data_IF_883064994432
#
_entry.id   IF_883064994432
#
_cell.length_a   1.000
_cell.length_b   1.000
_cell.length_c   1.000
_cell.angle_alpha   90.00
_cell.angle_beta   90.00
_cell.angle_gamma   90.00
#
_symmetry.space_group_name_H-M   'P 1'
#
loop_
_entity.id
_entity.type
_entity.pdbx_description
1 polymer ?
#
# COMPACT_ATOMS: atom_id res chain seq x y z
N UNK A 1 -22.65 55.18 17.12
CA UNK A 1 -23.06 53.95 16.11
C UNK A 1 -22.41 54.08 15.22
N UNK A 2 -21.64 52.91 14.80
CA UNK A 2 -20.98 51.40 15.80
C UNK A 2 -19.71 51.66 15.98
N UNK A 3 -19.08 51.17 17.10
CA UNK A 3 -17.58 50.56 17.13
C UNK A 3 -17.82 48.78 17.00
N UNK A 4 -17.98 49.11 15.64
CA UNK A 4 -17.75 46.93 15.04
C UNK A 4 -16.95 46.77 16.04
N UNK A 5 -16.95 46.03 17.75
CA UNK A 5 -16.65 45.43 18.04
C UNK A 5 -15.74 44.07 17.41
N UNK A 6 -14.79 44.28 16.64
CA UNK A 6 -13.89 42.34 16.33
C UNK A 6 -13.54 42.18 17.41
N UNK A 7 -14.31 40.94 17.06
CA UNK A 7 -14.39 39.92 18.36
C UNK A 7 -13.13 39.74 17.70
N UNK A 8 -12.29 39.57 18.51
CA UNK A 8 -10.20 39.44 18.13
C UNK A 8 -10.35 38.02 17.69
N UNK A 9 -9.72 37.74 16.35
CA UNK A 9 -9.71 37.16 15.13
C UNK A 9 -8.22 36.09 15.76
N UNK A 10 -7.91 34.80 15.11
CA UNK A 10 -6.78 34.49 15.06
C UNK A 10 -6.83 33.87 13.71
N UNK A 11 -5.88 33.97 12.46
CA UNK A 11 -6.12 32.83 11.44
C UNK A 11 -4.99 31.51 11.98
N UNK A 12 -5.48 30.57 11.89
CA UNK A 12 -4.91 29.79 11.57
C UNK A 12 -4.60 28.82 10.69
N UNK A 13 -3.33 28.44 10.47
CA UNK A 13 -2.47 27.85 9.13
C UNK A 13 -2.05 27.00 9.16
N UNK A 14 -2.10 25.77 8.64
CA UNK A 14 -1.54 24.17 8.70
C UNK A 14 -0.29 24.48 7.39
N UNK A 15 0.77 23.92 7.23
CA UNK A 15 1.80 23.58 6.18
C UNK A 15 2.08 22.40 5.80
N UNK A 16 2.78 22.05 5.02
CA UNK A 16 3.55 20.72 4.77
C UNK A 16 4.86 21.84 3.60
N UNK A 17 5.91 21.58 4.41
CA UNK A 17 7.32 21.94 3.67
C UNK A 17 6.96 22.86 3.27
N UNK A 18 6.41 24.30 4.37
CA UNK A 18 5.93 25.58 3.84
C UNK A 18 5.16 25.84 2.66
N UNK A 19 4.50 24.29 2.55
CA UNK A 19 3.13 24.86 1.59
C UNK A 19 1.96 24.71 2.06
N UNK A 20 1.10 25.64 2.63
CA UNK A 20 -0.46 25.76 3.39
C UNK A 20 -0.98 25.13 2.56
N UNK A 21 -1.48 24.07 3.33
CA UNK A 21 -2.77 22.90 3.06
C UNK A 21 -4.11 23.34 3.40
N UNK A 22 -3.80 24.54 4.36
CA UNK A 22 -5.01 24.86 5.44
C UNK A 22 -4.99 26.13 6.03
N UNK A 23 -6.01 27.42 5.52
CA UNK A 23 -5.54 28.06 6.67
C UNK A 23 -7.20 29.26 6.59
N UNK A 24 -7.76 29.42 8.11
CA UNK A 24 -9.36 29.46 8.17
C UNK A 24 -9.09 30.48 9.45
N UNK A 25 -9.51 31.43 9.68
CA UNK A 25 -10.08 32.59 10.70
C UNK A 25 -10.94 31.51 11.76
N UNK A 26 -11.21 32.05 12.79
CA UNK A 26 -11.00 31.35 14.40
C UNK A 26 -11.50 32.75 14.97
N UNK A 27 -12.82 32.77 15.76
CA UNK A 27 -13.30 33.74 17.06
C UNK A 27 -12.40 33.00 18.18
N UNK A 28 -11.84 34.17 18.58
CA UNK A 28 -11.81 33.42 20.36
C UNK A 28 -12.52 33.89 21.13
N UNK A 29 -13.01 32.73 22.05
CA UNK A 29 -13.58 32.81 23.19
C UNK A 29 -13.04 32.20 24.50
N UNK A 30 -13.43 32.98 25.30
CA UNK A 30 -12.57 32.91 26.82
C UNK A 30 -10.79 32.73 26.82
N UNK A 31 -10.78 33.77 25.81
CA UNK A 31 -8.88 33.53 25.72
C UNK A 31 -8.56 32.65 24.67
N UNK A 32 -9.32 31.62 24.53
CA UNK A 32 -9.58 29.84 23.62
C UNK A 32 -9.52 30.11 22.15
N UNK A 33 -9.01 30.22 21.27
CA UNK A 33 -9.76 29.66 19.61
C UNK A 33 -9.76 27.91 19.85
N UNK A 34 -10.77 27.40 19.32
CA UNK A 34 -10.66 26.10 18.75
C UNK A 34 -10.63 25.60 17.69
N UNK A 35 -9.91 24.67 17.46
CA UNK A 35 -9.53 24.19 15.74
C UNK A 35 -10.00 22.74 16.47
N UNK A 36 -11.06 22.69 15.83
CA UNK A 36 -11.95 21.11 15.51
C UNK A 36 -10.73 20.11 14.19
N UNK A 37 -10.69 19.13 13.97
CA UNK A 37 -11.08 18.62 12.74
C UNK A 37 -9.41 18.32 12.21
N UNK A 38 -8.40 18.59 12.98
CA UNK A 38 -7.12 18.89 12.17
C UNK A 38 -6.90 17.46 11.57
N UNK A 39 -7.10 15.92 12.36
CA UNK A 39 -7.18 14.93 11.46
C UNK A 39 -7.21 14.81 10.14
N UNK A 40 -8.71 14.99 10.11
CA UNK A 40 -9.54 15.51 8.54
C UNK A 40 -8.47 16.17 7.53
N UNK A 41 -8.53 17.28 8.08
CA UNK A 41 -7.52 18.38 7.27
C UNK A 41 -6.02 17.28 6.91
N UNK A 42 -5.48 16.78 7.93
CA UNK A 42 -4.26 16.59 8.00
C UNK A 42 -4.07 14.76 7.02
N UNK A 43 -4.76 14.61 6.84
CA UNK A 43 -5.41 13.39 6.29
C UNK A 43 -5.40 13.30 4.77
N UNK A 44 -6.42 14.46 5.12
CA UNK A 44 -6.82 14.80 3.39
C UNK A 44 -5.55 15.47 2.74
N UNK A 45 -4.43 16.29 3.44
CA UNK A 45 -3.62 16.73 2.55
C UNK A 45 -2.95 15.84 2.47
N UNK A 46 -2.52 14.99 2.86
CA UNK A 46 -1.56 13.51 2.66
C UNK A 46 -2.01 12.80 1.60
N UNK A 47 -3.47 12.00 2.17
CA UNK A 47 -3.61 11.83 0.83
C UNK A 47 -3.78 11.90 -0.47
N UNK A 48 -4.07 13.25 -0.94
CA UNK A 48 -4.27 14.48 -2.11
C UNK A 48 -2.26 13.89 -2.58
N UNK A 49 -1.56 14.16 -1.69
CA UNK A 49 -0.35 14.40 -1.84
C UNK A 49 0.34 13.41 -1.88
N UNK A 50 -0.59 12.10 -1.90
CA UNK A 50 0.05 10.61 -1.97
C UNK A 50 1.69 10.33 -0.85
N UNK A 51 1.38 11.39 0.07
CA UNK A 51 2.06 10.89 1.29
C UNK A 51 1.96 9.61 2.33
N UNK A 52 2.82 9.28 2.50
CA UNK A 52 3.09 8.54 3.78
C UNK A 52 3.49 8.92 4.81
N UNK A 53 4.37 10.38 5.06
CA UNK A 53 4.89 10.56 5.92
C UNK A 53 4.98 12.29 5.51
N UNK A 54 4.80 12.88 6.43
CA UNK A 54 5.29 14.41 6.26
C UNK A 54 5.58 15.39 7.53
N UNK A 55 6.01 16.42 7.29
CA UNK A 55 6.11 17.62 8.37
C UNK A 55 5.61 18.11 8.66
N UNK A 56 4.45 18.87 9.39
CA UNK A 56 3.70 19.66 9.53
C UNK A 56 4.14 21.06 10.09
N UNK A 57 3.46 22.11 10.48
CA UNK A 57 4.07 23.14 11.27
C UNK A 57 2.69 24.00 10.55
N UNK A 58 1.91 24.41 12.02
CA UNK A 58 0.93 25.06 12.79
C UNK A 58 1.61 26.73 13.03
N UNK A 59 0.91 27.50 11.84
CA UNK A 59 1.49 29.23 12.39
C UNK A 59 -0.23 29.42 12.76
N UNK A 60 0.14 30.23 13.78
CA UNK A 60 -1.43 31.12 14.53
C UNK A 60 -1.23 32.74 13.95
N UNK A 61 -1.66 33.19 13.90
CA UNK A 61 -1.51 34.45 13.26
C UNK A 61 -2.16 35.26 13.98
N UNK A 62 -2.09 36.18 14.81
CA UNK A 62 -3.22 37.01 15.51
C UNK A 62 -3.14 38.16 15.12
N UNK A 63 -4.31 39.43 15.53
CA UNK A 63 -4.92 40.59 14.81
C UNK A 63 -3.51 41.39 14.98
N UNK A 64 -2.92 41.42 15.98
CA UNK A 64 -1.61 42.52 15.29
C UNK A 64 -0.72 42.10 14.06
N UNK A 65 -0.92 40.97 13.85
CA UNK A 65 -0.20 40.43 12.70
C UNK A 65 0.91 39.60 13.36
N UNK A 66 1.58 39.18 14.69
CA UNK A 66 2.17 38.28 15.08
C UNK A 66 2.15 37.11 14.66
N UNK A 67 3.03 36.06 14.31
CA UNK A 67 2.76 34.50 13.88
C UNK A 67 3.40 34.01 14.77
N UNK A 68 2.82 32.92 15.70
CA UNK A 68 3.30 31.90 16.61
C UNK A 68 3.48 30.59 15.50
N UNK A 69 4.22 29.66 16.07
CA UNK A 69 4.55 28.90 15.19
C UNK A 69 4.93 27.66 16.37
N UNK A 70 4.26 26.04 15.89
CA UNK A 70 4.39 25.45 17.07
C UNK A 70 5.54 24.34 17.34
N UNK A 71 5.97 24.56 15.99
CA UNK A 71 7.41 23.84 15.62
C UNK A 71 6.89 22.78 15.13
N UNK A 72 8.06 22.01 14.56
CA UNK A 72 7.79 20.47 13.52
C UNK A 72 6.62 19.54 13.96
N UNK A 73 5.60 19.26 13.15
CA UNK A 73 5.17 17.97 13.64
C UNK A 73 5.82 17.08 12.47
N UNK A 74 6.26 15.78 13.08
CA UNK A 74 6.41 14.99 11.89
C UNK A 74 4.98 13.80 12.34
N UNK A 75 4.30 13.23 10.96
CA UNK A 75 2.80 12.27 10.81
C UNK A 75 3.33 11.83 10.01
N UNK A 76 3.05 10.40 10.37
CA UNK A 76 2.80 8.85 9.65
C UNK A 76 1.66 8.62 9.24
N UNK A 77 0.88 8.73 7.75
CA UNK A 77 -0.40 8.02 7.20
C UNK A 77 -0.65 6.99 8.31
N UNK A 78 -1.97 6.97 8.05
CA UNK A 78 -2.25 5.38 8.55
C UNK A 78 -4.48 5.44 8.83
N UNK A 79 -4.72 4.93 8.24
CA UNK A 79 -6.06 4.49 8.13
C UNK A 79 -6.44 3.27 9.93
N UNK A 80 -5.54 3.00 10.39
CA UNK A 80 -5.83 2.13 11.40
C UNK A 80 -5.28 3.25 12.62
N UNK A 81 -6.29 2.55 13.57
CA UNK A 81 -5.86 3.39 14.51
C UNK A 81 -5.59 2.50 15.76
N UNK A 82 -4.18 2.89 16.88
CA UNK A 82 -3.33 2.12 17.25
C UNK A 82 -3.98 1.99 18.76
N UNK A 83 -4.26 0.86 19.41
CA UNK A 83 -4.27 0.17 20.74
C UNK A 83 -3.87 0.85 22.05
N UNK A 84 -2.20 0.63 21.32
CA UNK A 84 -0.93 0.81 22.17
C UNK A 84 -0.28 2.00 22.01
N UNK A 85 -0.79 2.75 21.57
CA UNK A 85 -0.02 3.89 20.76
C UNK A 85 0.61 4.03 19.65
N UNK A 86 0.51 5.48 19.17
CA UNK A 86 1.55 5.36 17.66
C UNK A 86 2.91 4.90 17.37
N UNK A 87 3.83 5.49 18.52
CA UNK A 87 5.22 5.02 18.10
C UNK A 87 5.25 3.55 18.74
N UNK A 88 4.90 2.66 19.40
CA UNK A 88 4.89 1.66 19.49
C UNK A 88 4.45 0.48 18.50
N UNK A 89 3.58 0.63 18.02
CA UNK A 89 2.95 0.19 16.63
C UNK A 89 3.80 0.54 15.55
N UNK A 90 4.88 1.41 14.95
CA UNK A 90 5.71 2.14 13.82
C UNK A 90 6.91 1.70 14.07
N UNK A 91 7.26 1.26 15.46
CA UNK A 91 8.71 0.35 16.31
C UNK A 91 8.40 -0.94 15.99
N UNK A 92 7.03 -1.58 16.20
CA UNK A 92 7.00 -3.24 16.23
C UNK A 92 6.79 -3.69 15.17
N UNK A 93 6.46 -2.91 13.89
CA UNK A 93 5.96 -3.83 13.15
C UNK A 93 6.46 -2.99 11.48
N UNK A 94 6.23 -3.98 10.45
CA UNK A 94 6.35 -3.49 9.37
C UNK A 94 5.07 -2.21 8.73
N UNK A 95 5.04 -1.23 8.28
CA UNK A 95 4.50 -0.52 7.70
C UNK A 95 3.19 -1.12 6.83
N UNK A 96 2.67 -2.50 7.23
CA UNK A 96 1.82 -3.33 6.73
C UNK A 96 0.68 -4.10 7.44
N UNK A 97 -0.68 -4.61 7.37
CA UNK A 97 -1.34 -5.10 7.69
C UNK A 97 -1.46 -6.75 8.35
N UNK A 98 -0.29 -7.28 7.33
CA UNK A 98 0.10 -8.78 7.21
C UNK A 98 1.62 -8.38 7.77
N UNK A 99 1.55 -9.88 8.69
CA UNK A 99 2.39 -10.76 8.48
C UNK A 99 3.57 -11.80 7.85
N UNK A 100 2.66 -12.01 6.90
CA UNK A 100 3.31 -13.30 5.97
C UNK A 100 2.55 -12.82 4.34
N UNK A 101 3.51 -13.03 4.05
CA UNK A 101 3.05 -13.06 2.25
C UNK A 101 3.59 -14.27 1.11
N UNK A 102 2.60 -14.83 0.88
CA UNK A 102 2.88 -15.73 -0.30
C UNK A 102 3.03 -14.74 -1.77
N UNK A 103 4.10 -15.38 -2.32
CA UNK A 103 4.79 -14.40 -3.18
C UNK A 103 5.04 -15.85 -4.63
N UNK A 104 5.42 -15.62 -5.80
CA UNK A 104 6.08 -15.99 -7.04
C UNK A 104 7.33 -15.17 -7.09
N UNK A 105 8.04 -16.19 -7.45
CA UNK A 105 9.30 -15.55 -7.54
C UNK A 105 10.24 -14.62 -8.56
N UNK A 106 8.85 -14.39 -9.64
CA UNK A 106 8.87 -12.86 -10.20
C UNK A 106 8.20 -11.90 -9.64
N UNK A 107 7.46 -12.38 -8.62
CA UNK A 107 6.84 -10.95 -7.93
C UNK A 107 8.14 -9.67 -6.93
N UNK A 108 7.66 -8.56 -7.77
CA UNK A 108 8.22 -7.36 -6.97
C UNK A 108 7.77 -7.28 -5.55
N UNK A 109 8.46 -7.47 -4.26
CA UNK A 109 8.19 -7.49 -3.06
C UNK A 109 8.85 -6.07 -2.27
N UNK A 110 8.37 -5.18 -1.75
CA UNK A 110 8.97 -4.35 -0.62
C UNK A 110 8.02 -3.96 0.49
N UNK A 111 8.78 -4.41 1.72
CA UNK A 111 8.84 -4.34 2.99
C UNK A 111 8.93 -2.39 3.31
N UNK A 112 7.98 -2.12 4.29
CA UNK A 112 8.27 -0.54 4.62
C UNK A 112 8.71 -0.26 6.36
N UNK A 113 9.19 0.37 6.63
CA UNK A 113 9.53 0.38 8.23
C UNK A 113 9.31 2.05 8.92
N UNK A 114 9.02 2.21 9.89
CA UNK A 114 9.51 3.67 10.23
C UNK A 114 10.99 3.48 10.49
N UNK A 115 11.66 4.31 10.29
CA UNK A 115 13.38 4.69 11.19
C UNK A 115 12.94 5.76 11.95
N UNK A 116 13.54 5.87 13.40
CA UNK A 116 14.04 6.81 14.14
C UNK A 116 15.96 7.25 14.11
N UNK A 117 15.88 8.69 14.27
CA UNK A 117 17.33 8.94 13.95
C UNK A 117 18.22 7.83 14.30
N UNK A 118 19.52 7.54 13.47
CA UNK A 118 20.52 7.16 15.20
C UNK A 118 19.81 5.77 15.74
N UNK A 119 19.17 5.24 15.53
CA UNK A 119 18.52 4.28 16.09
C UNK A 119 19.33 2.69 15.34
N UNK A 120 19.92 1.81 16.16
CA UNK A 120 20.67 0.71 15.76
C UNK A 120 19.40 -0.42 16.04
N UNK A 121 19.45 -1.33 15.10
CA UNK A 121 18.62 -2.66 15.04
C UNK A 121 19.13 -3.73 14.47
N UNK A 122 19.18 -4.94 14.94
CA UNK A 122 19.66 -6.21 14.45
C UNK A 122 18.94 -6.50 13.31
N UNK A 123 19.30 -6.65 11.87
CA UNK A 123 19.18 -6.46 11.02
C UNK A 123 19.24 -8.17 9.76
N UNK A 124 18.55 -9.27 10.23
CA UNK A 124 18.94 -10.30 9.36
C UNK A 124 18.03 -11.22 8.96
N UNK A 125 18.00 -11.83 7.64
CA UNK A 125 16.91 -12.79 7.26
C UNK A 125 17.23 -14.56 7.32
N UNK A 126 16.43 -15.30 7.76
CA UNK A 126 16.62 -17.08 7.92
C UNK A 126 15.89 -16.86 6.54
N UNK A 127 17.02 -17.29 5.56
CA UNK A 127 16.67 -17.57 4.19
C UNK A 127 16.39 -19.38 4.01
N UNK A 128 14.99 -20.26 3.86
CA UNK A 128 15.14 -21.55 3.66
C UNK A 128 14.79 -22.08 2.50
N UNK A 129 16.21 -22.64 2.09
CA UNK A 129 15.93 -23.32 0.70
C UNK A 129 16.52 -25.17 0.30
N UNK A 130 16.18 -25.01 -0.71
CA UNK A 130 16.64 -26.57 -1.35
C UNK A 130 17.73 -26.59 -2.00
N UNK A 131 18.71 -27.19 -2.24
CA UNK A 131 19.39 -27.30 -3.42
C UNK A 131 19.37 -28.90 -4.63
N UNK A 132 19.87 -28.68 -5.63
CA UNK A 132 19.10 -30.31 -6.49
C UNK A 132 20.48 -31.20 -5.80
N UNK A 133 21.16 -30.93 -5.46
CA UNK A 133 22.16 -32.12 -4.53
C UNK A 133 21.86 -32.54 -3.33
N UNK A 134 21.02 -32.09 -2.70
CA UNK A 134 20.54 -32.16 -1.19
C UNK A 134 19.19 -32.28 -0.94
N UNK A 135 18.62 -33.46 -0.82
CA UNK A 135 17.16 -33.62 -0.28
C UNK A 135 16.33 -32.63 0.51
N UNK A 136 17.43 -32.36 1.43
CA UNK A 136 16.90 -31.98 2.76
C UNK A 136 16.66 -30.05 2.84
N UNK A 137 15.60 -29.27 3.62
CA UNK A 137 16.11 -27.97 3.64
C UNK A 137 17.22 -27.83 4.15
N UNK A 138 17.99 -27.01 4.16
CA UNK A 138 18.79 -26.07 4.18
C UNK A 138 18.58 -24.55 4.94
N UNK A 139 19.31 -23.88 5.58
CA UNK A 139 19.13 -22.31 5.95
C UNK A 139 20.02 -21.76 6.23
N UNK A 140 20.01 -20.48 5.67
CA UNK A 140 21.41 -19.55 6.21
C UNK A 140 20.92 -18.40 6.64
N UNK A 141 21.50 -17.79 7.54
CA UNK A 141 21.44 -16.65 8.09
C UNK A 141 22.60 -15.39 7.47
N UNK A 142 21.83 -14.49 6.96
CA UNK A 142 22.06 -13.17 6.47
C UNK A 142 21.91 -11.83 7.07
N UNK A 143 23.14 -11.16 7.87
CA UNK A 143 23.10 -10.10 8.51
C UNK A 143 23.24 -8.94 7.40
N UNK A 144 22.32 -7.76 7.63
CA UNK A 144 22.67 -6.80 6.92
C UNK A 144 22.80 -5.57 7.53
N UNK A 145 23.69 -4.78 7.30
CA UNK A 145 23.51 -3.48 7.27
C UNK A 145 23.21 -2.62 8.16
N UNK A 146 22.79 -2.07 8.94
CA UNK A 146 21.76 -0.96 9.70
C UNK A 146 21.70 0.40 8.90
N UNK A 147 20.39 -0.10 8.36
CA UNK A 147 19.61 1.07 8.07
C UNK A 147 19.27 2.35 8.48
N UNK A 148 20.44 3.16 9.16
CA UNK A 148 20.57 3.90 9.71
C UNK A 148 20.09 5.29 8.92
N UNK A 149 19.53 6.25 9.88
CA UNK A 149 18.45 7.46 9.46
C UNK A 149 18.69 8.27 10.19
N UNK A 150 19.14 9.44 9.86
CA UNK A 150 19.82 11.01 10.30
C UNK A 150 18.92 11.42 11.12
N UNK A 151 17.64 11.07 10.47
CA UNK A 151 16.25 11.74 10.46
C UNK A 151 15.13 10.83 10.16
N UNK A 152 13.73 11.01 11.33
CA UNK A 152 12.29 9.96 11.15
C UNK A 152 12.31 10.33 9.39
N UNK A 153 11.90 8.48 9.26
CA UNK A 153 11.93 8.33 7.92
C UNK A 153 10.89 7.04 7.75
N UNK A 154 10.53 6.84 6.43
CA UNK A 154 10.34 5.48 5.87
C UNK A 154 11.01 5.22 5.07
N UNK A 155 11.78 3.58 5.50
CA UNK A 155 12.44 2.87 4.59
C UNK A 155 11.68 1.89 3.51
N UNK A 156 12.04 1.85 2.46
CA UNK A 156 12.04 0.58 1.89
C UNK A 156 12.76 -0.33 2.18
N UNK A 157 12.53 -1.56 1.73
CA UNK A 157 13.36 -2.82 1.74
C UNK A 157 12.69 -3.92 0.87
N UNK A 158 13.93 -4.18 0.05
CA UNK A 158 13.52 -4.73 -1.44
C UNK A 158 13.65 -6.31 -0.29
N UNK A 159 12.19 -6.94 -0.76
CA UNK A 159 12.47 -8.03 0.00
C UNK A 159 11.74 -9.32 -1.63
N UNK A 160 12.24 -9.31 -2.39
CA UNK A 160 11.77 -9.98 -3.34
C UNK A 160 12.84 -10.96 -3.60
N UNK A 161 11.72 -12.69 -4.63
CA UNK A 161 12.84 -13.32 -4.34
C UNK A 161 14.52 -13.03 -5.57
N UNK A 162 14.60 -12.60 -6.28
CA UNK A 162 15.24 -11.95 -6.48
C UNK A 162 16.62 -11.49 -5.93
N UNK A 163 16.21 -10.99 -4.66
CA UNK A 163 17.16 -10.36 -3.83
C UNK A 163 17.43 -11.03 -2.81
N UNK A 164 16.88 -12.48 -2.27
CA UNK A 164 17.37 -13.28 -1.73
C UNK A 164 18.36 -13.98 -2.51
N UNK A 165 18.06 -14.53 -3.40
CA UNK A 165 19.00 -15.07 -4.69
C UNK A 165 20.06 -14.73 -4.45
N UNK A 166 20.17 -13.23 -4.90
CA UNK A 166 21.67 -12.78 -4.96
C UNK A 166 22.33 -12.62 -3.45
N UNK A 167 21.62 -12.97 -2.60
CA UNK A 167 22.25 -12.61 -1.18
C UNK A 167 23.01 -13.92 -0.43
N UNK A 168 22.50 -15.06 -0.95
CA UNK A 168 22.50 -16.67 -0.80
C UNK A 168 23.59 -16.94 -1.78
N UNK A 169 23.88 -16.47 -3.14
CA UNK A 169 25.01 -16.08 -4.20
C UNK A 169 26.57 -15.01 -3.36
N UNK A 170 26.33 -14.02 -2.69
CA UNK A 170 27.29 -13.67 -1.92
C UNK A 170 27.94 -14.54 -0.58
N UNK A 171 26.71 -15.51 -0.47
CA UNK A 171 27.07 -16.48 0.49
C UNK A 171 28.44 -17.79 -0.20
N UNK A 172 28.44 -18.09 -1.78
CA UNK A 172 28.73 -19.05 -2.51
C UNK A 172 27.63 -20.22 -2.34
N UNK A 173 26.28 -19.73 -2.53
CA UNK A 173 25.21 -20.61 -2.73
C UNK A 173 24.24 -20.35 -4.00
N UNK A 174 24.82 -21.11 -5.16
CA UNK A 174 23.99 -21.12 -6.33
C UNK A 174 23.03 -21.80 -6.92
N UNK A 175 22.49 -21.54 -7.67
CA UNK A 175 21.09 -22.83 -8.06
C UNK A 175 20.46 -23.35 -7.23
N UNK A 176 20.01 -22.57 -6.00
CA UNK A 176 19.12 -22.69 -4.82
C UNK A 176 17.87 -22.53 -5.24
N UNK A 177 17.13 -23.41 -4.88
CA UNK A 177 15.16 -22.94 -4.87
C UNK A 177 14.79 -22.61 -3.20
N UNK A 178 14.23 -21.13 -3.67
CA UNK A 178 14.01 -20.44 -2.19
C UNK A 178 12.54 -20.87 -1.77
N UNK A 179 12.47 -21.38 -0.46
CA UNK A 179 11.02 -21.52 0.10
C UNK A 179 10.50 -20.55 0.63
N UNK A 180 11.26 -20.32 1.65
CA UNK A 180 10.76 -19.26 2.82
C UNK A 180 12.21 -18.58 3.26
N UNK A 181 11.69 -16.97 3.21
CA UNK A 181 12.39 -16.12 4.20
C UNK A 181 11.88 -15.96 5.46
N UNK A 182 12.79 -16.00 6.83
CA UNK A 182 12.19 -14.89 7.99
C UNK A 182 12.89 -13.71 7.76
N UNK A 183 12.00 -12.84 7.71
CA UNK A 183 12.59 -11.09 7.58
C UNK A 183 12.61 -10.64 9.06
N UNK A 184 14.14 -10.22 9.04
CA UNK A 184 13.58 -9.64 10.75
C UNK A 184 14.72 -7.75 10.81
N UNK A 185 13.57 -6.89 10.79
CA UNK A 185 14.45 -5.41 11.00
C UNK A 185 14.38 -5.01 12.76
N UNK A 186 15.12 -5.04 13.63
CA UNK A 186 14.52 -5.12 14.96
C UNK A 186 13.69 -5.88 15.68
N UNK A 187 12.48 -5.46 16.48
CA UNK A 187 11.41 -6.33 16.64
C UNK A 187 10.31 -6.71 16.06
N UNK A 188 10.85 -6.13 14.37
CA UNK A 188 9.90 -6.34 13.57
C UNK A 188 10.39 -7.67 12.39
N UNK A 189 9.33 -8.25 12.22
CA UNK A 189 9.26 -9.87 11.78
C UNK A 189 8.42 -10.15 10.74
N UNK A 190 8.97 -10.59 9.38
CA UNK A 190 7.95 -10.72 8.48
C UNK A 190 8.24 -12.21 8.06
N UNK A 191 7.21 -13.13 7.81
CA UNK A 191 7.03 -14.17 6.78
C UNK A 191 7.22 -14.28 5.44
N UNK A 192 7.91 -14.57 4.39
CA UNK A 192 7.77 -14.58 2.85
C UNK A 192 7.76 -16.08 2.63
N UNK A 193 6.70 -16.52 1.67
CA UNK A 193 6.78 -18.13 1.24
C UNK A 193 7.01 -17.72 -0.31
N UNK A 194 7.49 -18.94 -1.20
CA UNK A 194 7.94 -18.50 -1.89
C UNK A 194 7.45 -19.91 -3.26
N UNK A 195 6.21 -19.81 -3.60
CA UNK A 195 5.42 -20.57 -4.59
C UNK A 195 6.03 -20.75 -6.14
N UNK A 196 6.36 -21.55 -6.43
CA UNK A 196 6.85 -22.38 -7.76
C UNK A 196 5.70 -21.53 -8.82
N UNK A 197 4.21 -22.25 -8.64
CA UNK A 197 2.97 -21.67 -9.10
C UNK A 197 3.43 -19.99 -9.58
N UNK A 198 3.17 -20.24 -11.38
CA UNK A 198 2.71 -18.51 -11.50
C UNK A 198 1.55 -18.03 -10.69
N UNK A 199 1.40 -17.00 -10.48
CA UNK A 199 0.21 -16.27 -9.82
C UNK A 199 -1.07 -16.08 -11.36
N UNK A 200 -2.17 -16.38 -10.75
CA UNK A 200 -2.78 -15.46 -11.98
C UNK A 200 -2.68 -14.11 -12.09
N UNK A 201 -2.44 -13.68 -11.58
CA UNK A 201 -2.54 -11.92 -11.85
C UNK A 201 -1.42 -11.36 -10.34
N UNK A 202 -0.73 -10.15 -10.47
CA UNK A 202 0.07 -9.79 -9.69
C UNK A 202 -0.80 -7.62 -9.43
N UNK A 203 -0.86 -7.94 -8.52
CA UNK A 203 -1.53 -6.05 -8.19
C UNK A 203 -0.84 -5.18 -7.14
N UNK A 204 -0.64 -4.28 -7.24
CA UNK A 204 -0.05 -3.03 -6.61
C UNK A 204 -0.89 -1.93 -6.19
N UNK A 205 -1.04 -2.17 -5.07
CA UNK A 205 -2.18 -0.92 -4.49
C UNK A 205 -1.68 -0.57 -3.11
N UNK A 206 -2.16 1.59 -3.26
CA UNK A 206 -2.13 1.96 -1.59
C UNK A 206 -2.94 1.11 -0.55
N UNK A 207 -1.74 0.78 0.45
CA UNK A 207 -2.19 0.25 1.29
C UNK A 207 -2.62 0.83 2.59
N UNK A 208 -3.00 0.97 3.62
CA UNK A 208 -3.44 1.28 5.09
C UNK A 208 -2.45 2.88 5.63
N UNK A 209 -1.09 2.39 5.22
CA UNK A 209 -0.29 3.75 5.06
C UNK A 209 -0.04 4.58 4.07
N UNK A 210 -0.37 4.45 2.99
CA UNK A 210 -0.63 5.21 2.35
C UNK A 210 1.11 4.93 1.02
N UNK A 211 1.30 3.85 1.23
CA UNK A 211 2.35 3.24 1.05
C UNK A 211 2.27 2.11 0.08
N UNK A 212 2.51 1.42 -0.94
CA UNK A 212 2.61 0.78 -2.35
C UNK A 212 2.29 -0.71 -1.37
N UNK A 213 1.26 -1.45 -1.73
CA UNK A 213 1.80 -2.91 -1.28
C UNK A 213 1.53 -4.22 -2.55
N UNK A 214 1.66 -5.10 -2.54
CA UNK A 214 2.04 -5.96 -3.77
C UNK A 214 1.16 -7.05 -3.24
N UNK A 215 0.38 -7.35 -3.88
CA UNK A 215 0.12 -9.28 -3.83
C UNK A 215 -0.35 -10.25 -5.23
N UNK A 216 0.23 -10.89 -4.96
CA UNK A 216 0.52 -12.10 -5.67
C UNK A 216 -0.83 -13.00 -5.53
N UNK A 217 -2.10 -13.16 -6.24
CA UNK A 217 -3.35 -13.86 -6.24
C UNK A 217 -2.88 -14.98 -7.23
N UNK A 218 -3.32 -16.08 -6.39
CA UNK A 218 -3.50 -17.70 -6.67
C UNK A 218 -5.09 -18.27 -6.84
N UNK A 219 -5.07 -18.82 -8.49
CA UNK A 219 -7.17 -19.20 -8.46
C UNK A 219 -6.79 -19.01 -9.53
N UNK A 220 -8.19 -18.55 -10.13
CA UNK A 220 -8.48 -18.14 -11.90
C UNK A 220 -8.72 -16.99 -12.25
N UNK A 221 -8.54 -16.19 -13.26
CA UNK A 221 -8.73 -15.16 -13.81
C UNK A 221 -9.55 -15.34 -14.78
N UNK A 222 -10.91 -14.82 -15.03
CA UNK A 222 -11.46 -15.04 -16.46
C UNK A 222 -11.97 -13.72 -17.57
N UNK A 223 -11.23 -14.13 -18.62
CA UNK A 223 -11.16 -12.27 -19.12
C UNK A 223 -12.61 -12.74 -20.03
N UNK A 224 -13.78 -12.12 -19.96
CA UNK A 224 -14.92 -11.47 -21.00
C UNK A 224 -14.78 -10.36 -21.76
N UNK A 225 -15.38 -10.69 -23.04
CA UNK A 225 -15.25 -9.80 -24.20
C UNK A 225 -16.38 -9.49 -24.52
N UNK A 226 -17.16 -8.33 -23.97
CA UNK A 226 -18.34 -7.94 -24.97
C UNK A 226 -18.28 -7.26 -25.84
N UNK A 227 -18.46 -6.91 -27.01
CA UNK A 227 -18.55 -6.50 -28.29
C UNK A 227 -19.85 -6.33 -28.81
N UNK A 228 -20.20 -4.40 -28.48
CA UNK A 228 -21.74 -3.89 -28.85
C UNK A 228 -21.48 -3.44 -30.36
N UNK A 229 -22.55 -3.53 -31.43
CA UNK A 229 -22.52 -3.33 -32.22
C UNK A 229 -23.52 -2.67 -32.64
N UNK A 230 -23.83 -1.67 -33.57
CA UNK A 230 -24.87 -1.75 -34.45
C UNK A 230 -24.86 -2.19 -35.98
N UNK A 231 -25.98 -2.92 -36.04
CA UNK A 231 -26.16 -3.29 -37.81
C UNK A 231 -27.17 -2.24 -38.45
N UNK A 232 -27.17 -1.86 -39.86
CA UNK A 232 -27.61 -1.38 -40.83
C UNK A 232 -27.59 -2.43 -42.17
N UNK A 233 -28.82 -3.20 -42.67
CA UNK A 233 -29.17 -3.45 -44.16
C UNK A 233 -28.86 -2.42 -45.56
N UNK A 234 -28.18 -2.79 -45.75
CA UNK A 234 -28.01 -2.10 -47.15
C UNK A 234 -28.07 -2.85 -48.49
N UNK A 235 -29.23 -3.07 -48.97
CA UNK A 235 -29.14 -3.81 -50.23
C UNK A 235 -28.91 -5.30 -50.29
N UNK A 236 -29.26 -6.34 -49.06
CA UNK A 236 -29.31 -7.36 -48.62
C UNK A 236 -27.85 -7.80 -48.03
N UNK A 237 -26.63 -6.59 -47.61
CA UNK A 237 -25.71 -7.22 -46.65
C UNK A 237 -25.92 -6.16 -45.48
N UNK A 238 -25.51 -6.83 -44.60
CA UNK A 238 -24.95 -6.37 -43.43
C UNK A 238 -24.33 -5.57 -43.20
N UNK A 239 -23.98 -4.58 -42.60
CA UNK A 239 -22.69 -4.07 -42.23
C UNK A 239 -22.73 -3.11 -41.19
N UNK A 240 -22.10 -3.55 -40.15
CA UNK A 240 -21.65 -3.52 -38.88
C UNK A 240 -20.48 -2.04 -38.42
N UNK A 241 -21.58 -1.00 -37.69
CA UNK A 241 -20.54 -0.06 -37.20
C UNK A 241 -20.54 0.48 -36.07
N UNK A 242 -20.17 1.66 -35.31
CA UNK A 242 -20.94 1.91 -34.19
C UNK A 242 -20.15 0.79 -33.37
N UNK A 243 -19.06 -0.29 -33.56
CA UNK A 243 -18.56 -0.89 -32.88
C UNK A 243 -17.95 -0.62 -31.42
N UNK A 244 -18.36 -1.12 -30.24
CA UNK A 244 -17.65 -0.87 -29.10
C UNK A 244 -17.12 -2.13 -28.07
N UNK A 245 -16.20 -2.31 -27.53
CA UNK A 245 -15.19 -3.51 -27.39
C UNK A 245 -14.77 -3.23 -25.86
N UNK A 246 -15.50 -4.26 -24.82
CA UNK A 246 -15.46 -3.94 -23.07
C UNK A 246 -15.23 -5.24 -22.79
N UNK A 247 -13.77 -5.23 -22.48
CA UNK A 247 -12.97 -6.52 -21.83
C UNK A 247 -13.60 -5.97 -19.89
N UNK A 248 -13.65 -7.42 -19.67
CA UNK A 248 -13.62 -7.36 -18.32
C UNK A 248 -12.72 -8.63 -17.87
N UNK A 249 -12.43 -8.47 -16.34
CA UNK A 249 -12.02 -9.85 -15.99
C UNK A 249 -12.35 -10.33 -14.62
N UNK A 250 -12.73 -11.10 -14.41
CA UNK A 250 -13.38 -11.81 -13.29
C UNK A 250 -12.09 -12.59 -12.72
N UNK A 251 -11.83 -11.95 -11.36
CA UNK A 251 -11.01 -12.88 -10.52
C UNK A 251 -12.07 -14.14 -9.38
N UNK A 252 -11.15 -14.84 -8.96
CA UNK A 252 -11.98 -16.03 -8.15
C UNK A 252 -10.05 -16.49 -7.25
N UNK A 253 -10.57 -15.62 -6.06
CA UNK A 253 -8.86 -16.73 -5.40
C UNK A 253 -9.42 -18.23 -4.56
N UNK A 254 -8.18 -18.71 -4.92
CA UNK A 254 -7.81 -19.71 -3.98
C UNK A 254 -8.29 -19.46 -2.53
N UNK A 255 -8.43 -20.38 -1.82
CA UNK A 255 -8.85 -20.64 -0.35
C UNK A 255 -7.86 -19.66 0.16
N UNK A 256 -8.62 -18.74 1.44
CA UNK A 256 -7.87 -17.59 1.92
C UNK A 256 -7.76 -18.05 3.12
N UNK A 257 -6.57 -18.11 4.12
CA UNK A 257 -6.97 -17.45 5.42
C UNK A 257 -7.40 -16.08 6.17
N UNK A 258 -8.44 -15.86 7.18
CA UNK A 258 -9.07 -15.05 7.44
C UNK A 258 -8.17 -13.54 7.47
N UNK A 259 -6.56 -13.89 8.28
CA UNK A 259 -6.08 -12.35 7.88
C UNK A 259 -5.68 -12.42 6.15
N UNK A 260 -5.64 -13.25 5.67
CA UNK A 260 -5.30 -13.09 3.67
C UNK A 260 -6.31 -12.31 3.77
N UNK A 261 -7.83 -12.69 3.57
CA UNK A 261 -8.96 -12.03 3.43
C UNK A 261 -8.83 -10.52 4.07
N UNK A 262 -8.75 -9.99 5.00
CA UNK A 262 -8.96 -9.09 5.56
C UNK A 262 -7.61 -8.02 4.95
N UNK A 263 -6.56 -8.57 4.61
CA UNK A 263 -5.54 -7.70 3.83
C UNK A 263 -6.29 -7.46 1.99
N UNK A 264 -6.39 -8.52 2.01
CA UNK A 264 -7.38 -8.32 0.47
C UNK A 264 -8.45 -7.02 0.41
N UNK A 265 -9.08 -7.26 1.44
CA UNK A 265 -10.07 -5.88 1.46
C UNK A 265 -9.75 -4.61 1.40
N UNK A 266 -8.79 -4.37 1.69
CA UNK A 266 -7.47 -3.12 1.34
C UNK A 266 -7.43 -3.19 -0.10
N UNK A 267 -7.19 -4.15 -0.89
CA UNK A 267 -7.01 -4.27 -2.50
C UNK A 267 -8.33 -3.15 -2.99
N UNK A 268 -9.58 -3.94 -2.12
CA UNK A 268 -10.75 -3.79 -2.92
C UNK A 268 -11.17 -2.35 -2.83
N UNK A 269 -11.00 -1.89 -1.35
CA UNK A 269 -11.26 -0.49 -1.09
C UNK A 269 -9.87 0.90 -1.37
N UNK A 270 -8.99 0.22 -2.04
CA UNK A 270 -8.05 1.22 -2.57
C UNK A 270 -7.76 2.09 -3.40
N UNK A 271 -7.83 3.35 -3.25
CA UNK A 271 -8.08 4.43 -4.09
C UNK A 271 -7.35 4.35 -5.61
N UNK A 272 -6.39 3.91 -5.60
CA UNK A 272 -5.16 3.77 -6.34
C UNK A 272 -4.48 2.27 -6.60
N UNK A 273 -5.08 1.00 -7.89
CA UNK A 273 -4.43 -0.29 -7.73
C UNK A 273 -4.10 -0.17 -9.29
N UNK A 274 -2.80 -0.95 -9.54
CA UNK A 274 -2.55 -1.13 -10.62
C UNK A 274 -1.93 -3.04 -10.80
N UNK A 275 -2.15 -3.54 -11.96
CA UNK A 275 -1.82 -5.12 -12.21
C UNK A 275 -0.62 -4.92 -13.20
N UNK A 276 0.36 -5.64 -12.84
CA UNK A 276 1.60 -6.09 -13.56
C UNK A 276 1.04 -6.59 -15.27
N UNK A 277 1.83 -6.12 -15.85
CA UNK A 277 1.29 -5.86 -17.53
C UNK A 277 2.81 -7.20 -17.82
N UNK A 278 3.82 -6.51 -17.38
CA UNK A 278 5.01 -7.37 -17.68
C UNK A 278 6.03 -7.55 -16.36
N UNK A 279 7.11 -8.20 -16.72
CA UNK A 279 7.65 -8.42 -15.32
C UNK A 279 8.21 -6.89 -14.86
N UNK A 280 7.85 -6.57 -13.76
CA UNK A 280 8.11 -4.66 -12.68
C UNK A 280 7.64 -3.94 -13.73
N UNK A 281 6.92 -4.22 -14.67
CA UNK A 281 5.60 -3.14 -15.24
C UNK A 281 4.29 -3.12 -14.96
N UNK A 282 3.52 -2.19 -14.63
CA UNK A 282 2.43 -2.43 -13.72
C UNK A 282 1.51 -1.27 -14.76
N UNK A 283 -0.05 -1.60 -14.54
CA UNK A 283 -0.39 -0.61 -15.63
C UNK A 283 -1.81 -0.59 -14.46
N UNK A 284 -2.34 0.68 -14.70
CA UNK A 284 -3.50 1.43 -13.77
C UNK A 284 -4.84 0.35 -14.27
N UNK A 285 -5.55 -0.11 -12.66
CA UNK A 285 -7.04 -0.98 -13.03
C UNK A 285 -7.92 -0.09 -12.39
N UNK A 286 -9.38 -0.73 -12.60
CA UNK A 286 -10.45 -0.38 -12.03
C UNK A 286 -11.22 -1.74 -11.27
N UNK A 287 -11.52 -1.75 -10.71
CA UNK A 287 -12.52 -2.64 -9.81
C UNK A 287 -13.54 -2.07 -9.47
N UNK A 288 -14.63 -3.01 -10.11
CA UNK A 288 -15.97 -2.42 -10.61
C UNK A 288 -17.28 -3.49 -9.89
N UNK A 289 -16.50 -4.89 -9.27
CA UNK A 289 -17.87 -5.27 -8.32
C UNK A 289 -16.44 -6.15 -7.74
N UNK A 290 -17.26 -6.19 -6.74
CA UNK A 290 -16.46 -6.58 -4.84
C UNK A 290 -17.76 -7.32 -4.30
N UNK A 291 -17.74 -8.53 -4.33
CA UNK A 291 -18.57 -9.45 -3.71
C UNK A 291 -17.22 -10.14 -2.51
N UNK A 292 -17.26 -9.56 -1.47
CA UNK A 292 -16.43 -10.23 -0.29
C UNK A 292 -17.70 -10.89 0.29
N UNK A 293 -17.63 -12.39 0.31
CA UNK A 293 -18.29 -13.52 1.56
C UNK A 293 -17.23 -13.66 2.11
N UNK A 294 -17.00 -13.20 3.78
CA UNK A 294 -16.35 -13.46 4.41
C UNK A 294 -16.83 -14.68 5.39
N UNK A 295 -16.94 -15.86 4.83
CA UNK A 295 -17.48 -16.86 5.72
C UNK A 295 -16.81 -17.72 7.30
N UNK A 296 -17.17 -17.47 8.39
CA UNK A 296 -16.06 -18.37 9.27
C UNK A 296 -17.27 -20.03 9.48
N UNK A 297 -17.61 -20.70 8.68
CA UNK A 297 -17.89 -21.98 8.38
C UNK A 297 -16.92 -22.31 7.53
N UNK A 298 -16.73 -23.65 8.46
CA UNK A 298 -16.06 -25.04 7.82
C UNK A 298 -16.46 -25.62 6.79
N UNK A 299 -17.76 -25.07 6.62
CA UNK A 299 -18.10 -25.56 5.11
C UNK A 299 -17.96 -25.29 3.99
N UNK A 300 -17.28 -23.63 3.68
CA UNK A 300 -16.91 -23.06 2.92
C UNK A 300 -15.60 -22.52 2.76
N UNK A 301 -14.79 -22.65 2.69
CA UNK A 301 -13.36 -21.54 2.30
C UNK A 301 -13.49 -20.64 2.09
N UNK A 302 -13.06 -19.48 3.00
CA UNK A 302 -12.93 -17.99 2.70
C UNK A 302 -12.39 -17.70 1.17
N UNK A 303 -13.07 -16.90 0.01
CA UNK A 303 -12.70 -16.74 -1.31
C UNK A 303 -13.17 -15.15 -1.70
N UNK A 304 -12.08 -14.38 -2.35
CA UNK A 304 -12.37 -13.20 -2.87
C UNK A 304 -12.91 -13.47 -4.24
N UNK A 305 -14.29 -12.68 -4.86
CA UNK A 305 -14.35 -12.49 -6.00
C UNK A 305 -14.36 -11.05 -6.58
N UNK A 306 -13.91 -10.62 -7.52
CA UNK A 306 -13.85 -9.20 -7.94
C UNK A 306 -13.93 -9.40 -9.41
N UNK A 307 -14.28 -8.26 -10.18
CA UNK A 307 -14.28 -7.89 -11.65
C UNK A 307 -13.03 -6.38 -11.46
N UNK A 308 -12.63 -6.84 -12.54
CA UNK A 308 -12.00 -5.48 -12.49
C UNK A 308 -11.41 -5.03 -14.60
N UNK A 309 -11.02 -3.92 -14.58
CA UNK A 309 -11.17 -3.48 -15.74
C UNK A 309 -9.61 -2.62 -15.96
N UNK A 310 -8.91 -2.55 -17.22
CA UNK A 310 -8.21 -1.22 -17.39
C UNK A 310 -8.72 0.07 -17.08
N UNK A 311 -8.20 1.13 -16.64
CA UNK A 311 -8.54 2.54 -16.31
C UNK A 311 -8.22 3.25 -17.46
N UNK A 312 -7.27 2.62 -18.77
CA UNK A 312 -7.36 3.30 -19.98
C UNK A 312 -8.14 2.19 -20.86
N UNK A 313 -8.94 1.88 -20.51
CA UNK A 313 -9.98 0.38 -21.52
C UNK A 313 -8.92 0.03 -22.72
N UNK A 314 -7.29 0.23 -22.85
CA UNK A 314 -6.67 -0.71 -23.81
C UNK A 314 -5.91 -1.91 -22.97
N UNK A 315 -6.39 -3.06 -23.61
CA UNK A 315 -5.70 -4.28 -23.36
C UNK A 315 -4.48 -4.49 -23.70
N UNK A 316 -3.68 -4.99 -22.75
CA UNK A 316 -2.37 -5.40 -23.09
C UNK A 316 -2.51 -6.68 -24.15
N UNK A 317 -1.17 -6.67 -24.84
CA UNK A 317 -0.85 -8.33 -25.28
C UNK A 317 -0.15 -8.90 -24.55
N UNK A 318 -0.34 -10.52 -24.00
CA UNK A 318 0.72 -11.37 -23.10
C UNK A 318 1.98 -11.40 -23.52
#
# INVERSE_FOLDING_TARGET
MEIESLTPLVTVTISIDEVEVFSSAYYIYGLKAYVRDIQSIVESAMLQKKLAIASFVLNVKDYENFTYTSGVIKVVYSHLKSLKGAEQALLGAFLTTRKSALLSQTCPFTLYNYAQPYQQSSNYCDIYYNMPSVQSMLKSTVTFGNKQSDTPKIIASEASYARFQNLLALSGIYNATIHRVFYRIGEREFNIYFSPTAPSDTFQFKGNFNLWETVCLFGATTSKTEIDRSEAICGNKVAYYDTSVKVKHEVETAPLTLSEAQFLTQLLSSQEITREVADGVFAPVIISDTSSEVSDNNSNPIRLKFTWTYAEQNEFLP
#
